data_IF_615713622884
#
_entry.id   IF_615713622884
#
_cell.length_a   1.000
_cell.length_b   1.000
_cell.length_c   1.000
_cell.angle_alpha   90.00
_cell.angle_beta   90.00
_cell.angle_gamma   90.00
#
_symmetry.space_group_name_H-M   'P 1'
#
loop_
_entity.id
_entity.type
_entity.pdbx_description
1 polymer ?
#
# COMPACT_ATOMS: atom_id res chain seq x y z
N UNK A 1 -2.42 -19.13 5.44
CA UNK A 1 -3.90 -18.17 5.81
C UNK A 1 -2.93 -17.55 4.84
N UNK A 2 -2.70 -16.29 5.08
CA UNK A 2 -1.85 -14.87 4.44
C UNK A 2 -1.73 -15.36 2.97
N UNK A 3 -0.73 -16.28 2.46
CA UNK A 3 -0.62 -16.48 1.74
C UNK A 3 -1.74 -17.42 0.63
N UNK A 4 -2.59 -18.04 1.23
CA UNK A 4 -4.08 -18.42 0.33
C UNK A 4 -4.87 -17.36 0.09
N UNK A 5 -4.89 -16.38 0.93
CA UNK A 5 -5.47 -14.71 0.83
C UNK A 5 -4.99 -14.19 -0.65
N UNK A 6 -3.81 -14.50 -0.45
CA UNK A 6 -2.70 -13.76 -1.54
C UNK A 6 -3.19 -14.46 -2.99
N UNK A 7 -3.18 -15.85 -3.10
CA UNK A 7 -2.87 -16.53 -4.00
C UNK A 7 -4.77 -15.89 -4.25
N UNK A 8 -5.38 -15.94 -3.94
CA UNK A 8 -7.03 -15.49 -4.08
C UNK A 8 -7.19 -14.40 -4.74
N UNK A 9 -6.36 -13.38 -3.84
CA UNK A 9 -6.07 -11.82 -4.61
C UNK A 9 -5.54 -12.02 -6.12
N UNK A 10 -4.47 -12.80 -6.41
CA UNK A 10 -3.70 -13.03 -7.43
C UNK A 10 -5.06 -13.45 -8.75
N UNK A 11 -5.78 -14.95 -8.51
CA UNK A 11 -6.81 -15.15 -9.21
C UNK A 11 -8.08 -14.40 -9.38
N UNK A 12 -8.28 -13.27 -8.40
CA UNK A 12 -8.99 -12.28 -8.85
C UNK A 12 -8.79 -11.19 -9.98
N UNK A 13 -7.85 -10.67 -9.54
CA UNK A 13 -6.88 -10.10 -10.93
C UNK A 13 -7.02 -10.49 -11.98
N UNK A 14 -6.60 -11.79 -12.05
CA UNK A 14 -6.46 -12.68 -13.32
C UNK A 14 -7.35 -12.62 -14.40
N UNK A 15 -7.51 -13.50 -15.27
CA UNK A 15 -8.50 -14.30 -15.72
C UNK A 15 -7.97 -15.28 -16.86
N UNK A 16 -8.34 -16.51 -16.49
CA UNK A 16 -7.99 -17.71 -16.93
C UNK A 16 -6.65 -18.57 -15.91
N UNK A 17 -5.95 -18.07 -14.95
CA UNK A 17 -5.83 -18.31 -14.25
C UNK A 17 -5.59 -19.84 -14.04
N UNK A 18 -4.65 -20.68 -13.97
CA UNK A 18 -4.81 -22.40 -12.89
C UNK A 18 -4.40 -22.19 -11.80
N UNK A 19 -4.88 -22.13 -10.87
CA UNK A 19 -4.17 -22.64 -9.09
C UNK A 19 -4.18 -24.12 -8.65
N UNK A 20 -3.70 -24.74 -8.32
CA UNK A 20 -3.38 -25.62 -7.92
C UNK A 20 -2.56 -26.10 -6.30
N UNK A 21 -3.39 -26.27 -5.37
CA UNK A 21 -2.24 -26.47 -3.88
C UNK A 21 -2.45 -28.10 -3.50
N UNK A 22 -1.45 -28.69 -3.29
CA UNK A 22 -2.02 -30.18 -3.13
C UNK A 22 -2.32 -30.33 -1.93
N UNK A 23 -2.70 -31.93 -1.30
CA UNK A 23 -3.85 -31.69 -0.20
C UNK A 23 -2.55 -31.38 1.09
N UNK A 24 -1.61 -31.63 1.09
CA UNK A 24 -0.73 -31.08 2.18
C UNK A 24 -0.68 -29.48 2.71
N UNK A 25 -0.76 -28.51 1.31
CA UNK A 25 -0.60 -27.36 1.15
C UNK A 25 0.87 -26.90 1.43
N UNK A 26 1.60 -27.94 0.51
CA UNK A 26 3.17 -27.64 0.62
C UNK A 26 3.75 -27.20 -0.59
N UNK A 27 2.32 -27.53 -1.78
CA UNK A 27 3.25 -27.66 -3.07
C UNK A 27 2.18 -26.86 -3.73
N UNK A 28 2.53 -25.83 -4.08
CA UNK A 28 1.45 -24.82 -5.42
C UNK A 28 1.46 -24.91 -6.92
N UNK A 29 0.86 -25.27 -7.86
CA UNK A 29 1.26 -25.29 -8.84
C UNK A 29 0.90 -24.00 -9.25
N UNK A 30 1.27 -23.14 -10.19
CA UNK A 30 0.23 -21.56 -10.78
C UNK A 30 0.85 -21.66 -12.47
N UNK A 31 -0.14 -21.83 -13.05
CA UNK A 31 0.02 -21.42 -14.28
C UNK A 31 -0.95 -19.91 -14.41
N UNK A 32 -0.45 -18.67 -14.88
CA UNK A 32 -0.39 -17.47 -14.57
C UNK A 32 -2.02 -17.24 -16.17
N UNK A 33 -2.84 -16.26 -15.37
CA UNK A 33 -3.85 -15.98 -16.36
C UNK A 33 -3.01 -14.88 -16.85
N UNK A 34 -4.82 -14.34 -17.52
CA UNK A 34 -4.57 -12.89 -18.45
C UNK A 34 -4.19 -11.88 -17.00
N UNK A 35 -3.20 -10.62 -16.76
CA UNK A 35 -3.81 -9.28 -15.81
C UNK A 35 -5.42 -9.05 -16.72
N UNK A 36 -6.35 -8.71 -15.86
CA UNK A 36 -6.88 -8.46 -16.29
C UNK A 36 -8.00 -6.91 -15.28
N UNK A 37 -7.39 -6.92 -14.00
CA UNK A 37 -7.71 -5.66 -13.69
C UNK A 37 -9.67 -5.47 -13.63
N UNK A 38 -9.80 -4.14 -13.40
CA UNK A 38 -11.50 -3.48 -13.16
C UNK A 38 -11.59 -3.08 -11.64
N UNK A 39 -12.82 -3.10 -10.92
CA UNK A 39 -13.18 -3.08 -10.10
C UNK A 39 -13.38 -3.86 -9.37
N UNK A 40 -12.44 -4.05 -8.04
CA UNK A 40 -12.40 -4.92 -7.62
C UNK A 40 -12.48 -4.94 -5.72
N UNK A 41 -12.79 -5.55 -4.79
CA UNK A 41 -12.49 -5.67 -3.42
C UNK A 41 -12.29 -7.33 -3.04
N UNK A 42 -11.24 -6.94 -2.13
CA UNK A 42 -10.53 -7.94 -0.92
C UNK A 42 -10.12 -7.52 0.57
N UNK A 43 -10.82 -9.01 1.27
CA UNK A 43 -10.42 -9.12 2.50
C UNK A 43 -9.13 -9.85 2.93
N UNK A 44 -8.35 -8.86 3.29
CA UNK A 44 -6.90 -9.21 3.30
C UNK A 44 -7.35 -10.08 4.70
N UNK A 45 -6.13 -10.96 4.87
CA UNK A 45 -5.93 -11.78 6.81
C UNK A 45 -5.27 -10.72 7.25
N UNK A 46 -5.74 -11.10 8.58
CA UNK A 46 -4.99 -10.39 9.86
C UNK A 46 -4.38 -10.21 9.92
N UNK A 47 -3.29 -11.47 9.83
CA UNK A 47 -2.21 -11.82 9.95
C UNK A 47 -0.88 -11.04 9.14
N UNK A 48 -1.04 -9.82 8.32
CA UNK A 48 -0.38 -9.72 7.91
C UNK A 48 -0.87 -8.07 7.05
N UNK A 49 -0.25 -7.10 7.34
CA UNK A 49 -0.58 -5.84 6.89
C UNK A 49 -1.34 -6.08 5.25
N UNK A 50 -2.05 -5.09 5.18
CA UNK A 50 -2.11 -4.37 3.62
C UNK A 50 -1.51 -4.19 2.81
N UNK A 51 -0.39 -3.83 2.94
CA UNK A 51 0.84 -3.40 2.18
C UNK A 51 1.69 -4.78 1.64
N UNK A 52 1.68 -6.14 2.45
CA UNK A 52 2.18 -7.47 2.01
C UNK A 52 1.24 -7.52 0.46
N UNK A 53 -0.43 -6.94 0.64
CA UNK A 53 -0.61 -7.34 -0.36
C UNK A 53 -0.74 -6.49 -1.57
N UNK A 54 -0.58 -4.80 -1.50
CA UNK A 54 -0.57 -3.74 -2.13
C UNK A 54 0.75 -4.02 -2.84
N UNK A 55 1.56 -3.82 -2.52
CA UNK A 55 3.34 -4.50 -3.35
C UNK A 55 3.11 -5.18 -4.33
N UNK A 56 2.46 -6.73 -3.87
CA UNK A 56 2.56 -6.98 -5.51
C UNK A 56 1.49 -6.03 -6.39
N UNK A 57 0.30 -5.61 -6.00
CA UNK A 57 -0.16 -5.08 -6.75
C UNK A 57 0.40 -3.88 -7.86
N UNK A 58 1.18 -3.16 -6.48
CA UNK A 58 1.36 -2.13 -7.60
C UNK A 58 2.39 -2.26 -8.61
N UNK A 59 3.23 -3.67 -9.03
CA UNK A 59 4.00 -4.30 -9.67
C UNK A 59 3.12 -4.90 -11.12
N UNK A 60 2.00 -4.94 -11.06
CA UNK A 60 1.09 -5.76 -11.65
C UNK A 60 -0.08 -5.07 -12.74
N UNK A 61 -0.61 -3.77 -11.38
CA UNK A 61 -1.65 -2.95 -12.00
C UNK A 61 -1.54 -2.13 -13.65
N UNK A 62 -0.13 -1.59 -13.70
CA UNK A 62 -0.09 -0.71 -14.78
C UNK A 62 -0.16 -1.74 -15.91
N UNK A 63 0.13 -2.89 -15.62
CA UNK A 63 -0.04 -3.79 -16.83
C UNK A 63 -1.23 -4.84 -17.35
N UNK A 64 -2.22 -4.76 -16.49
CA UNK A 64 -3.56 -4.87 -16.49
C UNK A 64 -4.31 -4.59 -18.20
N UNK A 65 -5.40 -5.37 -18.18
CA UNK A 65 -5.80 -5.29 -19.65
C UNK A 65 -7.10 -3.97 -19.15
N UNK A 66 -7.60 -3.50 -17.89
CA UNK A 66 -8.46 -2.27 -17.67
C UNK A 66 -7.59 -1.92 -16.33
N UNK A 67 -7.96 -0.41 -16.23
CA UNK A 67 -7.51 0.23 -14.97
C UNK A 67 -7.86 -0.70 -13.91
N UNK A 68 -6.66 -0.68 -12.95
CA UNK A 68 -7.14 -1.56 -11.21
C UNK A 68 -7.99 -0.73 -10.06
N UNK A 69 -9.39 -0.95 -9.62
CA UNK A 69 -9.70 0.18 -8.68
C UNK A 69 -9.81 -0.97 -7.84
N UNK A 70 -9.00 -1.15 -6.92
CA UNK A 70 -9.32 -2.09 -5.54
C UNK A 70 -9.91 -1.93 -4.29
N UNK A 71 -10.84 -2.22 -3.55
CA UNK A 71 -10.63 -1.83 -1.85
C UNK A 71 -9.98 -3.07 -1.39
N UNK A 72 -8.63 -3.13 -0.53
CA UNK A 72 -8.56 -3.67 0.77
C UNK A 72 -8.71 -3.30 1.94
N UNK A 73 -9.29 -4.64 2.40
CA UNK A 73 -9.50 -4.36 4.32
C UNK A 73 -8.91 -5.56 4.85
N UNK A 74 -8.34 -4.68 5.91
CA UNK A 74 -7.68 -5.27 6.99
C UNK A 74 -6.72 -4.74 7.78
N UNK A 75 -5.84 -4.98 8.04
CA UNK A 75 -4.41 -4.29 8.76
C UNK A 75 -3.74 -2.82 7.71
N UNK A 76 -3.76 -1.92 8.30
CA UNK A 76 -3.09 -0.75 7.32
C UNK A 76 -1.89 -0.91 7.91
N UNK A 77 -1.55 -0.94 9.18
CA UNK A 77 0.03 -0.89 9.70
C UNK A 77 0.08 -2.00 10.59
N UNK A 78 1.32 -2.85 10.63
CA UNK A 78 1.69 -3.62 11.63
C UNK A 78 3.61 -3.52 12.10
N UNK A 79 4.18 -4.37 12.34
CA UNK A 79 5.51 -4.29 12.40
C UNK A 79 6.56 -4.89 11.52
N UNK A 80 5.78 -5.83 10.88
CA UNK A 80 6.55 -6.79 9.76
C UNK A 80 6.61 -6.27 8.15
N UNK A 81 5.39 -5.70 7.98
CA UNK A 81 5.14 -5.54 6.33
C UNK A 81 4.84 -4.00 6.22
N UNK A 82 5.49 -3.68 4.96
CA UNK A 82 5.60 -2.03 4.78
C UNK A 82 4.40 -1.46 4.79
N UNK A 83 4.41 -0.38 5.35
CA UNK A 83 3.01 0.16 5.93
C UNK A 83 2.25 0.90 4.83
N UNK A 84 1.22 1.26 4.61
CA UNK A 84 0.26 1.90 3.53
C UNK A 84 0.80 3.44 3.44
N UNK A 85 1.02 3.91 4.13
CA UNK A 85 1.77 5.01 4.03
C UNK A 85 3.18 4.94 3.39
N UNK A 86 3.95 4.51 4.04
CA UNK A 86 5.43 4.11 3.48
C UNK A 86 4.68 3.62 1.11
N UNK A 87 4.38 2.88 0.89
CA UNK A 87 4.33 2.58 0.25
C UNK A 87 3.29 3.56 -0.74
N UNK A 88 2.75 4.60 0.05
CA UNK A 88 1.99 5.59 -0.68
C UNK A 88 3.03 7.09 -0.67
N UNK A 89 3.66 7.25 -0.16
CA UNK A 89 5.21 8.08 -0.37
C UNK A 89 6.02 8.09 -1.04
N UNK A 90 6.65 6.39 -1.25
CA UNK A 90 7.34 5.78 -2.27
C UNK A 90 7.08 5.01 -3.22
N UNK A 91 6.15 4.70 -3.41
CA UNK A 91 5.81 3.66 -4.59
C UNK A 91 5.34 4.95 -5.70
N UNK A 92 4.21 5.15 -5.07
CA UNK A 92 3.43 6.55 -5.98
C UNK A 92 4.51 7.53 -6.73
N UNK A 93 5.24 8.01 -5.81
CA UNK A 93 6.28 8.95 -6.75
C UNK A 93 7.09 8.18 -7.80
N UNK A 94 7.53 7.06 -7.30
CA UNK A 94 8.29 6.08 -8.29
C UNK A 94 7.33 5.69 -9.37
N UNK A 95 6.37 5.41 -9.37
CA UNK A 95 5.84 4.95 -10.73
C UNK A 95 5.37 5.97 -11.39
N UNK A 96 5.44 7.28 -11.16
CA UNK A 96 4.92 8.38 -11.84
C UNK A 96 6.64 8.89 -12.82
N UNK A 97 7.60 8.49 -12.30
CA UNK A 97 9.25 8.48 -13.09
C UNK A 97 8.79 7.28 -14.01
N UNK A 98 8.24 6.13 -14.11
CA UNK A 98 8.08 5.23 -15.31
C UNK A 98 7.04 5.56 -16.23
N UNK A 99 6.64 6.90 -16.01
CA UNK A 99 5.62 7.24 -17.16
C UNK A 99 4.17 6.75 -16.55
N UNK A 100 3.79 5.86 -15.43
CA UNK A 100 2.59 5.51 -14.77
C UNK A 100 2.19 7.03 -14.15
N UNK A 101 1.16 8.02 -14.92
CA UNK A 101 1.16 9.15 -14.48
C UNK A 101 -0.37 9.29 -15.05
N UNK A 102 -1.25 9.67 -13.99
CA UNK A 102 -2.63 10.14 -14.77
C UNK A 102 -3.61 9.90 -13.10
N UNK A 103 -4.68 11.00 -13.60
CA UNK A 103 -5.31 11.83 -12.33
C UNK A 103 -5.95 10.34 -11.30
N UNK A 104 -6.04 9.31 -12.11
CA UNK A 104 -6.34 7.68 -11.11
C UNK A 104 -5.37 6.60 -10.70
N UNK A 105 -4.07 7.28 -10.65
CA UNK A 105 -3.19 7.00 -10.02
C UNK A 105 -2.94 7.46 -8.57
N UNK A 106 -3.97 6.76 -7.55
CA UNK A 106 -3.68 6.73 -5.89
C UNK A 106 -3.97 5.83 -4.70
N UNK A 107 -3.55 6.30 -3.79
CA UNK A 107 -3.58 5.14 -2.68
C UNK A 107 -4.19 6.19 -1.56
N UNK A 108 -5.68 5.86 -1.82
CA UNK A 108 -6.59 6.32 0.24
C UNK A 108 -6.48 5.88 0.94
N UNK A 109 -6.31 6.24 2.33
CA UNK A 109 -6.53 5.22 3.39
C UNK A 109 -8.04 5.79 3.69
N UNK A 110 -8.84 5.24 4.12
CA UNK A 110 -10.28 5.70 4.16
C UNK A 110 -10.48 5.29 5.96
N UNK A 111 -9.78 3.98 6.00
CA UNK A 111 -9.79 3.94 7.30
C UNK A 111 -8.22 3.45 8.22
N UNK A 112 -8.15 3.57 9.07
CA UNK A 112 -6.83 2.67 9.80
C UNK A 112 -7.73 1.67 10.41
N UNK A 113 -6.59 0.69 9.98
CA UNK A 113 -6.95 -0.63 10.99
C UNK A 113 -5.41 -1.36 11.89
N UNK A 114 -5.87 -1.40 13.19
CA UNK A 114 -4.73 -1.54 13.71
C UNK A 114 -4.63 -3.52 14.55
N UNK A 115 -3.53 -4.17 14.66
CA UNK A 115 -3.76 -5.58 14.96
C UNK A 115 -4.76 -5.26 16.73
N UNK A 116 -5.17 -7.02 16.82
CA UNK A 116 -5.43 -8.05 16.19
C UNK A 116 -6.35 -7.83 15.36
N UNK A 117 -7.60 -6.96 15.60
CA UNK A 117 -8.53 -6.70 14.27
C UNK A 117 -9.08 -6.23 13.15
N UNK A 118 -7.81 -5.32 12.56
CA UNK A 118 -8.06 -4.78 11.33
C UNK A 118 -9.36 -3.46 11.34
N UNK A 119 -9.42 -3.97 10.52
CA UNK A 119 -11.23 -3.13 10.02
C UNK A 119 -10.22 -1.51 9.60
N UNK A 120 -9.31 -1.32 8.78
CA UNK A 120 -8.67 -0.97 8.15
C UNK A 120 -9.40 -0.72 6.45
N UNK A 121 -9.18 0.40 5.70
CA UNK A 121 -10.00 -0.09 4.53
C UNK A 121 -8.93 1.20 3.31
N UNK A 122 -8.46 0.81 2.33
CA UNK A 122 -8.01 1.20 1.43
C UNK A 122 -8.58 1.24 0.27
N UNK A 123 -8.23 2.09 -0.63
CA UNK A 123 -8.91 2.11 -2.15
C UNK A 123 -7.19 2.45 -2.76
N UNK A 124 -6.56 1.68 -3.78
CA UNK A 124 -6.02 1.76 -5.02
C UNK A 124 -6.19 1.57 -6.20
N UNK A 125 -6.22 2.47 -7.12
CA UNK A 125 -6.58 2.83 -8.60
C UNK A 125 -5.36 3.38 -9.23
N UNK A 126 -5.25 2.65 -10.30
CA UNK A 126 -3.82 3.02 -11.07
C UNK A 126 -4.73 2.46 -12.50
N UNK A 127 -4.00 3.82 -13.38
CA UNK A 127 -4.37 3.24 -14.59
C UNK A 127 -3.04 2.42 -15.56
N UNK A 128 -3.68 1.95 -16.59
CA UNK A 128 -2.98 0.80 -17.29
C UNK A 128 -1.98 1.37 -18.33
N UNK A 129 -0.68 0.98 -18.60
CA UNK A 129 0.59 1.57 -19.00
C UNK A 129 1.12 0.39 -19.85
N UNK A 130 0.97 0.78 -21.33
CA UNK A 130 1.99 -0.49 -22.05
C UNK A 130 2.69 -0.31 -22.67
N UNK A 131 3.34 0.86 -21.59
CA UNK A 131 5.23 1.30 -22.04
C UNK A 131 5.40 2.26 -21.03
N UNK A 132 6.48 1.43 -20.04
CA UNK A 132 7.08 2.59 -19.04
C UNK A 132 8.46 3.56 -19.82
N UNK A 133 8.62 4.20 -19.20
CA UNK A 133 9.81 5.14 -19.12
C UNK A 133 10.99 4.91 -18.45
N UNK A 134 11.68 4.22 -19.00
CA UNK A 134 13.14 4.02 -18.45
C UNK A 134 13.74 5.23 -17.70
N UNK A 135 14.30 4.80 -16.45
CA UNK A 135 14.56 5.82 -15.11
C UNK A 135 15.79 5.05 -15.20
N UNK A 136 16.56 6.20 -15.00
CA UNK A 136 18.42 6.37 -14.74
C UNK A 136 18.40 7.39 -13.42
N UNK A 137 18.96 6.44 -12.22
CA UNK A 137 18.61 7.13 -10.95
C UNK A 137 20.34 6.76 -10.30
N UNK A 138 21.04 7.32 -11.24
CA UNK A 138 22.62 7.16 -10.14
C UNK A 138 22.77 7.67 -9.52
N UNK A 139 22.74 9.53 -9.60
CA UNK A 139 23.12 10.22 -8.39
C UNK A 139 21.73 10.54 -7.71
N UNK A 140 21.96 9.97 -5.90
CA UNK A 140 21.17 10.17 -5.26
C UNK A 140 20.61 12.23 -4.90
N UNK A 141 21.20 12.53 -4.91
CA UNK A 141 21.14 13.68 -4.98
C UNK A 141 21.21 14.25 -3.42
N UNK A 142 20.92 15.76 -3.40
CA UNK A 142 20.96 16.14 -2.01
C UNK A 142 19.59 16.44 -1.81
N UNK A 143 18.92 15.63 0.15
CA UNK A 143 17.70 16.01 0.58
C UNK A 143 17.09 17.39 0.15
N UNK A 144 16.22 17.42 -0.30
CA UNK A 144 15.49 19.27 0.02
C UNK A 144 14.91 19.64 0.77
N UNK A 145 14.19 18.38 1.48
CA UNK A 145 12.88 18.34 2.55
C UNK A 145 12.56 17.27 3.26
N UNK A 146 11.96 17.15 4.33
CA UNK A 146 11.55 15.99 5.17
C UNK A 146 10.05 16.16 4.99
N UNK A 147 9.43 14.90 4.86
CA UNK A 147 7.54 14.79 5.10
C UNK A 147 7.73 13.30 5.58
N UNK A 148 6.73 13.75 6.37
CA UNK A 148 6.01 12.35 7.21
C UNK A 148 4.79 12.34 7.73
N UNK A 149 4.04 11.21 7.73
CA UNK A 149 2.89 11.07 8.63
C UNK A 149 2.91 10.85 9.83
N UNK A 150 2.70 11.13 11.21
CA UNK A 150 2.17 10.62 12.17
C UNK A 150 0.97 10.53 12.46
N UNK A 151 0.25 9.08 12.50
CA UNK A 151 -1.36 8.99 12.64
C UNK A 151 -1.38 7.97 14.51
N UNK A 152 -2.73 8.45 14.86
CA UNK A 152 -3.00 8.29 16.09
C UNK A 152 -4.29 7.53 15.70
N UNK A 153 -4.75 6.37 16.45
CA UNK A 153 -6.14 5.50 16.22
C UNK A 153 -6.80 4.76 17.83
N UNK A 154 -7.96 5.60 17.94
CA UNK A 154 -8.56 5.27 19.05
C UNK A 154 -7.80 5.69 20.43
N UNK A 155 -6.89 6.44 20.66
CA UNK A 155 -6.21 7.11 21.52
C UNK A 155 -6.22 8.35 21.29
N UNK A 156 -5.37 9.43 22.14
CA UNK A 156 -5.58 10.81 22.64
C UNK A 156 -5.10 11.39 21.49
N UNK A 157 -5.11 12.88 20.55
CA UNK A 157 -4.18 13.20 19.41
C UNK A 157 -3.32 13.26 19.86
N UNK A 158 -2.84 13.77 20.78
CA UNK A 158 -1.40 14.18 21.37
C UNK A 158 -0.24 13.26 21.37
N UNK A 159 -1.15 11.93 21.15
CA UNK A 159 0.07 10.77 20.87
C UNK A 159 0.95 11.08 19.38
N UNK A 160 0.13 11.80 18.59
CA UNK A 160 0.56 12.31 17.49
C UNK A 160 1.43 13.08 17.22
N UNK A 161 0.93 14.34 18.11
CA UNK A 161 2.03 15.30 18.41
C UNK A 161 3.05 14.94 18.95
N UNK A 162 3.00 14.54 20.09
CA UNK A 162 4.68 14.18 20.66
C UNK A 162 5.82 13.10 19.77
N UNK A 163 4.53 12.33 18.72
CA UNK A 163 5.26 12.19 17.64
C UNK A 163 6.31 13.18 16.91
N UNK A 164 5.67 13.86 16.57
CA UNK A 164 6.35 15.20 15.60
C UNK A 164 6.77 15.99 16.89
N UNK A 165 6.68 16.11 17.60
CA UNK A 165 7.85 16.63 18.33
C UNK A 165 8.84 16.21 18.67
N UNK A 166 9.12 15.03 19.21
CA UNK A 166 10.31 14.31 19.43
C UNK A 166 10.81 13.72 18.14
N UNK A 167 10.14 13.64 16.93
CA UNK A 167 11.12 13.47 15.51
C UNK A 167 11.03 14.92 14.79
N UNK A 168 11.05 16.17 15.16
CA UNK A 168 11.45 17.42 14.99
C UNK A 168 12.71 17.37 15.49
N UNK A 169 12.75 17.52 17.03
CA UNK A 169 13.51 17.47 17.78
C UNK A 169 15.05 16.77 17.75
N UNK A 170 14.87 15.96 16.55
CA UNK A 170 16.30 15.04 16.54
C UNK A 170 16.46 15.57 14.41
N UNK A 171 15.08 15.32 13.73
CA UNK A 171 15.58 16.16 12.85
C UNK A 171 15.81 17.39 12.34
N UNK A 172 15.53 17.97 12.76
CA UNK A 172 15.56 19.56 13.08
C UNK A 172 17.00 19.87 13.14
N UNK A 173 18.33 19.38 13.39
CA UNK A 173 19.60 19.00 13.57
C UNK A 173 19.98 19.12 11.81
N UNK A 174 19.42 18.39 11.02
CA UNK A 174 19.73 18.27 9.78
C UNK A 174 19.46 19.16 8.56
N UNK A 175 18.09 19.61 8.92
CA UNK A 175 17.17 20.28 7.93
C UNK A 175 16.31 21.15 8.60
N UNK A 176 16.14 22.37 7.68
CA UNK A 176 14.92 23.34 8.46
C UNK A 176 13.42 23.00 7.97
N UNK A 177 13.60 22.35 6.67
CA UNK A 177 12.05 22.24 5.68
C UNK A 177 11.69 20.97 6.20
N UNK A 178 11.25 21.02 7.65
CA UNK A 178 10.33 19.56 7.98
C UNK A 178 8.86 19.61 8.31
N UNK A 179 8.17 19.27 7.23
CA UNK A 179 6.36 19.10 7.72
C UNK A 179 6.30 17.46 8.11
N UNK A 180 5.72 17.44 9.11
CA UNK A 180 4.79 15.88 9.43
C UNK A 180 3.70 16.35 9.65
N UNK A 181 2.97 15.62 8.96
CA UNK A 181 1.18 15.30 9.10
C UNK A 181 0.62 15.05 9.91
N UNK A 182 -0.24 15.23 10.84
CA UNK A 182 -1.00 14.70 11.69
C UNK A 182 -2.20 13.80 11.57
N UNK A 183 -2.38 12.72 11.43
CA UNK A 183 -3.51 12.14 11.41
C UNK A 183 -4.28 11.04 12.15
N UNK A 184 -5.30 11.98 12.97
CA UNK A 184 -6.11 11.20 13.61
C UNK A 184 -7.22 10.72 13.32
N UNK A 185 -7.37 8.85 13.97
CA UNK A 185 -8.81 8.60 12.95
C UNK A 185 -10.20 8.50 14.78
N UNK A 186 -10.86 8.17 14.23
CA UNK A 186 -11.49 7.95 15.92
C UNK A 186 -13.22 7.57 14.60
N UNK A 187 -13.77 6.66 15.71
CA UNK A 187 -14.94 6.49 15.43
C UNK A 187 -15.18 5.41 14.05
N UNK A 188 -16.44 5.79 13.35
CA UNK A 188 -16.07 4.55 12.00
C UNK A 188 -14.68 4.83 11.33
N UNK A 189 -13.55 5.52 11.38
CA UNK A 189 -12.80 5.71 10.50
C UNK A 189 -11.64 4.83 11.25
N UNK A 190 -11.92 4.29 12.50
CA UNK A 190 -10.57 3.70 13.47
C UNK A 190 -11.23 2.38 13.42
N UNK A 191 -10.58 1.44 12.37
CA UNK A 191 -10.29 -0.31 12.86
C UNK A 191 -10.25 -0.90 13.98
#
# INVERSE_FOLDING_TARGET
DFEASFIRLIDKVTNGSRIEINQTGTTLYYQPGLLYGGSLEHDCSPSRGIGYYLESLLCLAPFMKHPLKIVLRGVTNDQVDPSVDVLKATALPLLKKFGIDGESLEIKINRRGMPPKGGGEIVFACPVRKVLQPVQFTDPGKIKRIRGTAYSVRVSPQMANRMVESARGILNKFLPDIYIYTDHMKGVSSG
#
